data_IF_256701847867
#
_entry.id   IF_256701847867
#
_cell.length_a   1.000
_cell.length_b   1.000
_cell.length_c   1.000
_cell.angle_alpha   90.00
_cell.angle_beta   90.00
_cell.angle_gamma   90.00
#
_symmetry.space_group_name_H-M   'P 1'
#
loop_
_entity.id
_entity.type
_entity.pdbx_description
1 polymer ?
#
# COMPACT_ATOMS: atom_id res chain seq x y z
N UNK A 1 -5.87 -23.30 -10.10
CA UNK A 1 -5.35 -21.89 -10.64
C UNK A 1 -6.18 -21.31 -11.68
N UNK A 2 -6.42 -19.67 -11.55
CA UNK A 2 -6.63 -19.05 -13.05
C UNK A 2 -5.27 -18.83 -13.54
N UNK A 3 -5.77 -18.94 -14.99
CA UNK A 3 -4.02 -18.22 -15.45
C UNK A 3 -4.43 -16.80 -15.94
N UNK A 4 -2.55 -16.25 -15.22
CA UNK A 4 -2.43 -15.13 -15.36
C UNK A 4 -2.10 -14.82 -16.86
N UNK A 5 -2.64 -13.45 -16.86
CA UNK A 5 -3.10 -12.86 -18.04
C UNK A 5 -1.04 -13.00 -18.65
N UNK A 6 -0.61 -12.56 -19.69
CA UNK A 6 0.67 -12.58 -20.55
C UNK A 6 1.76 -11.11 -19.70
N UNK A 7 0.47 -10.28 -19.68
CA UNK A 7 1.39 -8.98 -19.37
C UNK A 7 2.05 -8.50 -17.66
N UNK A 8 1.39 -9.84 -17.45
CA UNK A 8 2.05 -10.44 -15.84
C UNK A 8 3.03 -11.29 -15.76
N UNK A 9 4.09 -11.07 -14.73
CA UNK A 9 4.77 -12.45 -14.32
C UNK A 9 4.29 -13.19 -13.58
N UNK A 10 4.36 -14.22 -13.20
CA UNK A 10 4.18 -15.25 -12.22
C UNK A 10 4.21 -14.69 -10.92
N UNK A 11 3.24 -14.92 -9.93
CA UNK A 11 2.86 -14.16 -8.66
C UNK A 11 3.90 -15.15 -7.77
N UNK A 12 4.86 -13.76 -7.08
CA UNK A 12 5.40 -13.97 -5.56
C UNK A 12 5.23 -13.80 -4.93
N UNK A 13 5.82 -14.93 -3.76
CA UNK A 13 5.21 -14.71 -2.54
C UNK A 13 6.51 -13.91 -1.25
N UNK A 14 7.38 -13.96 -2.18
CA UNK A 14 8.47 -12.92 -1.21
C UNK A 14 8.24 -11.94 -0.46
N UNK A 15 8.92 -12.39 1.15
CA UNK A 15 8.77 -10.87 1.81
C UNK A 15 9.47 -10.35 1.78
N UNK A 16 9.60 -8.87 1.76
CA UNK A 16 10.96 -7.81 1.39
C UNK A 16 11.18 -7.15 2.65
N UNK A 17 10.21 -7.09 3.73
CA UNK A 17 9.95 -6.07 4.63
C UNK A 17 10.72 -6.62 6.08
N UNK A 18 11.58 -5.74 6.75
CA UNK A 18 12.51 -6.79 7.82
C UNK A 18 11.67 -7.96 8.60
N UNK A 19 10.24 -7.45 9.13
CA UNK A 19 9.42 -8.00 9.70
C UNK A 19 8.70 -8.63 9.45
N UNK A 20 8.58 -10.09 9.53
CA UNK A 20 7.52 -10.87 8.56
C UNK A 20 6.62 -10.92 10.07
N UNK A 21 5.15 -10.69 9.45
CA UNK A 21 3.53 -10.60 10.02
C UNK A 21 3.39 -11.70 10.34
N UNK A 22 2.88 -12.38 11.51
CA UNK A 22 1.92 -13.67 11.91
C UNK A 22 0.62 -13.88 10.78
N UNK A 23 0.23 -14.53 10.27
CA UNK A 23 -0.56 -14.54 9.63
C UNK A 23 -1.47 -13.90 8.30
N UNK A 24 -0.28 -13.01 7.85
CA UNK A 24 -0.11 -12.36 6.88
C UNK A 24 0.42 -12.34 5.73
N UNK A 25 -0.29 -13.09 4.15
CA UNK A 25 -0.23 -13.34 2.89
C UNK A 25 0.35 -11.94 2.16
N UNK A 26 1.89 -12.16 1.29
CA UNK A 26 1.76 -11.17 0.75
C UNK A 26 2.45 -11.59 -0.70
N UNK A 27 1.51 -11.43 -1.70
CA UNK A 27 1.72 -11.38 -3.21
C UNK A 27 1.74 -10.41 -4.17
N UNK A 28 3.04 -10.43 -4.75
CA UNK A 28 3.43 -9.44 -5.71
C UNK A 28 3.96 -10.40 -7.26
N UNK A 29 3.58 -8.92 -8.14
CA UNK A 29 4.10 -9.31 -9.64
C UNK A 29 4.40 -8.20 -10.49
N UNK A 30 5.47 -8.62 -11.26
CA UNK A 30 5.55 -7.29 -12.35
C UNK A 30 4.68 -7.45 -13.26
N UNK A 31 4.51 -5.93 -14.26
CA UNK A 31 3.65 -6.56 -15.01
C UNK A 31 4.15 -4.94 -16.15
N UNK A 32 3.56 -5.51 -17.17
CA UNK A 32 4.03 -4.40 -18.71
C UNK A 32 2.53 -4.19 -18.98
N UNK A 33 2.43 -2.33 -18.96
CA UNK A 33 1.46 -1.93 -19.52
C UNK A 33 1.42 -1.86 -21.02
N UNK A 34 2.50 -2.44 -21.55
CA UNK A 34 2.48 -2.34 -23.11
C UNK A 34 1.81 -3.61 -23.91
N UNK A 35 2.21 -3.90 -22.81
CA UNK A 35 1.53 -5.95 -23.34
C UNK A 35 0.17 -6.42 -22.67
N UNK A 36 -0.67 -5.25 -22.07
CA UNK A 36 -2.27 -5.09 -21.73
C UNK A 36 -3.01 -4.94 -22.83
N UNK A 37 -3.41 -6.41 -22.84
CA UNK A 37 -4.72 -6.93 -23.83
C UNK A 37 -6.38 -6.58 -23.42
N UNK A 38 -7.30 -6.26 -24.33
CA UNK A 38 -8.60 -5.99 -24.37
C UNK A 38 -9.33 -7.48 -23.12
N UNK A 39 -8.81 -8.60 -23.65
CA UNK A 39 -9.02 -9.74 -22.91
C UNK A 39 -8.67 -9.86 -21.50
N UNK A 40 -7.59 -9.52 -21.34
CA UNK A 40 -6.80 -9.93 -19.96
C UNK A 40 -7.84 -9.41 -18.50
N UNK A 41 -8.76 -8.81 -18.55
CA UNK A 41 -9.74 -8.98 -17.74
C UNK A 41 -10.58 -9.55 -17.40
N UNK A 42 -11.13 -9.92 -18.50
CA UNK A 42 -12.13 -11.66 -18.58
C UNK A 42 -11.10 -12.63 -17.78
N UNK A 43 -9.99 -12.95 -18.71
CA UNK A 43 -8.75 -14.13 -18.47
C UNK A 43 -8.59 -14.03 -16.85
N UNK A 44 -8.33 -12.50 -16.60
CA UNK A 44 -8.19 -12.45 -14.82
C UNK A 44 -9.33 -12.45 -14.21
N UNK A 45 -10.42 -12.85 -14.88
CA UNK A 45 -11.47 -12.76 -13.93
C UNK A 45 -11.87 -11.63 -12.58
N UNK A 46 -11.38 -10.18 -13.42
CA UNK A 46 -11.74 -9.15 -12.78
C UNK A 46 -12.67 -8.07 -13.46
N UNK A 47 -13.49 -7.73 -12.76
CA UNK A 47 -14.34 -6.61 -13.43
C UNK A 47 -13.79 -5.38 -13.62
N UNK A 48 -13.76 -4.99 -14.56
CA UNK A 48 -13.24 -3.10 -14.58
C UNK A 48 -14.35 -2.20 -14.40
N UNK A 49 -14.03 -1.36 -13.13
CA UNK A 49 -15.27 -0.42 -13.18
C UNK A 49 -15.31 0.56 -14.05
N UNK A 50 -16.39 1.40 -14.36
CA UNK A 50 -16.47 2.47 -15.77
C UNK A 50 -15.20 3.25 -15.72
N UNK A 51 -14.56 3.65 -14.51
CA UNK A 51 -13.80 4.56 -14.37
C UNK A 51 -12.53 3.97 -14.51
N UNK A 52 -12.38 2.99 -14.36
CA UNK A 52 -10.66 2.08 -14.76
C UNK A 52 -11.33 1.50 -16.63
N UNK A 53 -12.38 1.45 -17.13
CA UNK A 53 -12.85 1.18 -18.65
C UNK A 53 -11.80 2.23 -19.07
N UNK A 54 -12.34 3.75 -18.41
CA UNK A 54 -12.08 4.92 -19.37
C UNK A 54 -10.88 5.48 -19.50
N UNK A 55 -10.25 4.41 -18.28
CA UNK A 55 -8.38 5.15 -17.65
C UNK A 55 -7.55 4.32 -19.15
N UNK A 56 -6.17 5.36 -18.90
CA UNK A 56 -5.23 4.90 -19.46
C UNK A 56 -4.39 3.61 -19.40
N UNK A 57 -3.95 2.86 -19.89
CA UNK A 57 -3.65 1.98 -20.19
C UNK A 57 -2.50 1.70 -18.90
N UNK A 58 -1.68 2.24 -18.43
CA UNK A 58 -1.51 2.47 -17.02
C UNK A 58 -2.21 2.24 -15.67
N UNK A 59 -2.91 2.61 -15.66
CA UNK A 59 -4.12 2.52 -15.17
C UNK A 59 -4.68 1.76 -14.66
N UNK A 60 -5.21 1.29 -16.57
CA UNK A 60 -5.48 -0.43 -16.06
C UNK A 60 -5.15 -1.38 -15.51
N UNK A 61 -3.68 -1.18 -15.94
CA UNK A 61 -2.54 -2.22 -16.10
C UNK A 61 -2.30 -2.58 -14.43
N UNK A 62 -2.34 -1.50 -13.87
CA UNK A 62 -1.94 -1.19 -12.14
C UNK A 62 -3.16 -2.03 -11.45
N UNK A 63 -4.26 -1.86 -12.25
CA UNK A 63 -5.45 -1.71 -11.24
C UNK A 63 -5.89 -3.54 -11.58
N UNK A 64 -5.79 -4.08 -12.72
CA UNK A 64 -5.71 -5.81 -12.98
C UNK A 64 -4.14 -6.36 -12.20
N UNK A 65 -3.21 -5.94 -11.96
CA UNK A 65 -2.39 -6.13 -12.16
C UNK A 65 -2.47 -6.71 -10.04
N UNK A 66 -2.66 -5.28 -9.00
CA UNK A 66 -2.95 -5.40 -8.11
C UNK A 66 -4.10 -5.90 -7.67
N UNK A 67 -5.19 -6.23 -8.29
CA UNK A 67 -6.49 -7.40 -8.01
C UNK A 67 -6.23 -8.74 -8.02
N UNK A 68 -5.05 -9.04 -9.25
CA UNK A 68 -4.52 -10.50 -9.05
C UNK A 68 -3.96 -10.71 -8.21
N UNK A 69 -2.92 -10.04 -7.58
CA UNK A 69 -2.05 -10.18 -6.24
C UNK A 69 -3.22 -10.19 -5.01
N UNK A 70 -4.07 -9.38 -5.26
CA UNK A 70 -5.18 -9.46 -3.61
C UNK A 70 -5.80 -10.86 -3.62
N UNK A 71 -6.48 -11.14 -5.01
CA UNK A 71 -6.89 -12.56 -5.15
C UNK A 71 -6.02 -13.65 -4.58
N UNK A 72 -4.99 -13.81 -5.17
CA UNK A 72 -4.34 -14.78 -4.71
C UNK A 72 -3.46 -14.78 -3.16
N UNK A 73 -3.27 -13.73 -2.58
CA UNK A 73 -3.25 -13.44 -1.24
C UNK A 73 -4.06 -13.62 -0.28
N UNK A 74 -5.53 -13.24 -0.88
CA UNK A 74 -6.47 -13.96 -0.01
C UNK A 74 -6.92 -15.61 -0.31
N UNK A 75 -6.66 -16.13 -1.41
CA UNK A 75 -6.34 -17.68 -1.30
C UNK A 75 -5.42 -18.30 -0.27
N UNK A 76 -4.21 -17.85 -0.42
CA UNK A 76 -2.95 -18.19 0.63
C UNK A 76 -4.01 -18.09 2.02
N UNK A 77 -4.43 -16.91 2.37
CA UNK A 77 -5.04 -17.16 3.59
C UNK A 77 -6.16 -17.57 4.09
N UNK A 78 -6.56 -18.62 3.11
CA UNK A 78 -7.61 -19.60 3.73
C UNK A 78 -9.08 -19.26 3.21
N UNK A 79 -9.21 -17.92 2.55
CA UNK A 79 -9.93 -17.31 1.82
C UNK A 79 -10.24 -17.52 0.94
N UNK A 80 -11.68 -17.32 -0.04
CA UNK A 80 -12.55 -17.60 -1.30
C UNK A 80 -12.04 -17.06 -2.26
N UNK A 81 -12.11 -17.72 -3.15
CA UNK A 81 -11.07 -17.66 -4.20
C UNK A 81 -11.85 -16.43 -5.81
N UNK A 82 -11.89 -15.19 -4.94
CA UNK A 82 -12.52 -14.15 -5.55
C UNK A 82 -11.58 -12.70 -5.50
N UNK A 83 -11.84 -11.55 -5.91
CA UNK A 83 -11.02 -10.60 -6.08
C UNK A 83 -12.07 -9.68 -5.28
N UNK A 84 -11.13 -8.65 -4.25
CA UNK A 84 -12.23 -8.23 -3.60
C UNK A 84 -12.67 -7.17 -4.24
N UNK A 85 -14.23 -6.46 -3.70
CA UNK A 85 -14.85 -5.38 -4.32
C UNK A 85 -14.53 -4.30 -4.15
N UNK A 86 -15.17 -2.84 -4.65
CA UNK A 86 -14.44 -1.62 -4.16
C UNK A 86 -15.19 -0.91 -3.78
N UNK A 87 -15.30 0.24 -2.80
CA UNK A 87 -15.94 0.63 -1.93
C UNK A 87 -16.48 2.36 -2.59
N UNK A 88 -17.52 3.24 -2.11
CA UNK A 88 -17.67 4.58 -3.18
C UNK A 88 -16.45 4.88 -2.60
N UNK A 89 -15.81 5.11 -1.50
CA UNK A 89 -14.33 5.86 -1.49
C UNK A 89 -12.70 4.82 -2.02
N UNK A 90 -13.22 4.43 -3.14
CA UNK A 90 -12.17 3.26 -3.21
C UNK A 90 -11.45 2.32 -2.80
N UNK A 91 -11.73 2.09 -1.19
CA UNK A 91 -11.02 1.27 -0.70
C UNK A 91 -11.49 -0.27 -1.03
N UNK A 92 -10.80 -1.41 -1.01
CA UNK A 92 -10.70 -2.67 -0.96
C UNK A 92 -12.04 -3.29 -0.01
N UNK A 93 -13.07 -3.86 -0.85
CA UNK A 93 -13.67 -4.58 0.17
C UNK A 93 -13.25 -5.63 0.20
N UNK A 94 -12.73 -6.67 0.96
CA UNK A 94 -12.36 -7.76 1.09
C UNK A 94 -13.34 -8.47 2.09
N UNK A 95 -13.42 -9.50 2.00
CA UNK A 95 -14.40 -10.62 2.79
C UNK A 95 -14.80 -10.60 3.60
N UNK A 96 -15.98 -10.73 4.68
CA UNK A 96 -16.25 -11.10 6.04
C UNK A 96 -14.96 -11.82 6.26
N UNK A 97 -14.05 -11.63 7.53
CA UNK A 97 -13.29 -12.45 8.26
C UNK A 97 -11.28 -12.06 7.50
N UNK A 98 -11.31 -11.19 6.60
CA UNK A 98 -9.86 -10.45 5.77
C UNK A 98 -10.18 -9.26 5.82
N UNK A 99 -8.56 -9.00 6.15
CA UNK A 99 -8.36 -7.54 6.22
C UNK A 99 -7.30 -7.76 5.05
N UNK A 100 -6.61 -6.57 4.18
CA UNK A 100 -6.04 -6.06 3.93
C UNK A 100 -5.52 -5.19 2.73
N UNK A 101 -4.21 -4.45 2.27
CA UNK A 101 -4.76 -3.94 1.65
C UNK A 101 -3.50 -4.16 -0.28
N UNK A 102 -3.28 -2.98 -0.93
CA UNK A 102 -3.10 -3.05 -2.20
C UNK A 102 -2.33 -2.29 -2.60
N UNK A 103 -1.49 -2.48 -3.63
CA UNK A 103 -0.40 -1.26 -3.83
C UNK A 103 0.28 -1.55 -5.19
N UNK A 104 0.58 -0.67 -6.41
CA UNK A 104 0.94 -0.50 -7.48
C UNK A 104 2.10 0.58 -7.75
N UNK A 105 2.90 0.41 -8.62
CA UNK A 105 3.95 1.36 -8.79
C UNK A 105 4.77 1.02 -9.97
N UNK A 106 5.10 1.57 -10.89
CA UNK A 106 5.99 1.80 -12.10
C UNK A 106 6.33 0.09 -12.49
N UNK A 107 5.38 -0.75 -12.99
CA UNK A 107 5.45 -2.08 -13.52
C UNK A 107 5.82 -3.37 -12.47
N UNK A 108 5.24 -2.67 -10.86
CA UNK A 108 5.15 -3.65 -9.95
C UNK A 108 4.13 -3.48 -9.09
N UNK A 109 3.28 -4.50 -8.78
CA UNK A 109 2.27 -4.45 -8.21
C UNK A 109 1.86 -5.71 -6.81
N UNK A 110 1.64 -5.30 -5.74
CA UNK A 110 1.10 -6.46 -4.56
C UNK A 110 -0.05 -5.85 -3.86
N UNK A 111 -0.41 -6.90 -2.82
CA UNK A 111 -1.40 -7.23 -2.23
C UNK A 111 -0.54 -7.86 -0.97
N UNK A 112 -0.85 -7.64 0.36
CA UNK A 112 -1.13 -8.18 1.38
C UNK A 112 -2.39 -7.93 2.10
N UNK A 113 -2.84 -9.61 2.51
CA UNK A 113 -4.00 -9.76 3.29
C UNK A 113 -3.68 -10.68 4.60
N UNK A 114 -4.32 -10.90 5.81
CA UNK A 114 -4.41 -11.42 6.92
C UNK A 114 -6.35 -11.64 7.39
N UNK A 115 -6.02 -12.34 8.22
CA UNK A 115 -7.39 -13.02 9.05
C UNK A 115 -8.02 -11.43 9.87
N UNK A 116 -8.70 -11.04 10.01
CA UNK A 116 -9.31 -10.02 11.16
C UNK A 116 -9.31 -9.91 12.24
N UNK A 117 -9.23 -11.24 12.44
CA UNK A 117 -8.87 -11.84 14.26
C UNK A 117 -7.83 -10.97 14.51
N UNK A 118 -6.72 -11.05 13.61
CA UNK A 118 -5.32 -10.94 13.76
C UNK A 118 -5.04 -9.78 13.62
N UNK A 119 -4.94 -9.51 12.63
CA UNK A 119 -4.98 -7.86 12.22
C UNK A 119 -6.12 -7.20 12.02
N UNK A 120 -6.45 -5.78 12.44
CA UNK A 120 -7.82 -5.15 12.29
C UNK A 120 -7.68 -3.97 11.05
N UNK A 121 -6.23 -3.85 11.05
CA UNK A 121 -6.01 -2.83 9.77
C UNK A 121 -4.65 -3.42 8.77
N UNK A 122 -4.65 -3.03 7.82
CA UNK A 122 -3.19 -3.76 6.70
C UNK A 122 -2.94 -2.14 5.98
N UNK A 123 -2.09 -1.20 5.84
CA UNK A 123 -2.00 -0.76 4.76
C UNK A 123 -0.21 -0.60 4.40
N UNK A 124 -0.20 -0.92 3.07
CA UNK A 124 0.76 -1.43 2.31
C UNK A 124 0.86 -0.08 0.97
N UNK A 125 2.35 0.35 1.07
CA UNK A 125 2.75 1.30 0.43
C UNK A 125 3.94 0.91 -0.67
N UNK A 126 4.03 1.23 -2.33
CA UNK A 126 4.82 1.47 -2.93
C UNK A 126 5.51 2.10 -3.60
N UNK A 127 6.36 3.00 -3.85
CA UNK A 127 6.58 4.53 -4.10
C UNK A 127 8.27 4.45 -5.22
N UNK A 128 8.24 4.95 -5.93
CA UNK A 128 9.68 4.85 -6.81
C UNK A 128 10.48 6.04 -5.82
N UNK A 129 11.71 6.00 -5.53
CA UNK A 129 12.54 6.87 -5.23
C UNK A 129 12.48 8.17 -6.40
N UNK A 130 11.84 9.28 -5.00
CA UNK A 130 11.77 10.66 -5.65
C UNK A 130 13.41 10.98 -6.61
N UNK A 131 13.21 11.46 -7.36
CA UNK A 131 14.95 12.86 -7.87
C UNK A 131 14.36 13.14 -6.68
N UNK A 132 15.71 14.01 -6.54
CA UNK A 132 15.92 15.13 -5.95
C UNK A 132 15.24 16.42 -5.79
N UNK A 133 15.16 16.96 -7.05
CA UNK A 133 14.49 18.39 -7.19
C UNK A 133 13.06 18.00 -7.48
N UNK A 134 12.43 16.88 -7.46
CA UNK A 134 11.08 16.48 -7.13
C UNK A 134 10.88 16.73 -5.89
N UNK A 135 11.80 15.86 -5.14
CA UNK A 135 11.29 15.64 -3.51
C UNK A 135 11.40 17.27 -2.90
N UNK A 136 12.44 17.99 -3.48
CA UNK A 136 12.24 19.75 -2.86
C UNK A 136 10.80 20.17 -3.27
N UNK A 137 10.30 19.47 -4.42
CA UNK A 137 8.82 20.54 -4.83
C UNK A 137 7.97 20.12 -3.88
N UNK A 138 8.05 18.69 -3.65
CA UNK A 138 6.81 18.47 -2.98
C UNK A 138 7.20 18.03 -1.52
N UNK A 139 8.23 18.32 -0.87
CA UNK A 139 8.80 18.31 0.54
C UNK A 139 7.55 19.46 1.31
N UNK A 140 7.32 20.08 1.39
CA UNK A 140 6.23 20.84 1.86
C UNK A 140 4.84 21.17 1.69
N UNK A 141 4.41 20.14 0.78
CA UNK A 141 2.95 19.80 0.45
C UNK A 141 3.19 17.92 1.59
N UNK A 142 4.18 17.77 1.76
CA UNK A 142 4.26 16.00 1.91
C UNK A 142 4.80 15.90 3.39
N UNK A 143 5.83 17.04 4.21
CA UNK A 143 6.37 16.95 5.53
C UNK A 143 5.07 17.83 5.72
N UNK A 144 5.23 18.01 7.48
CA UNK A 144 4.69 18.65 8.33
C UNK A 144 5.91 19.48 8.83
N UNK A 145 5.76 21.05 9.25
CA UNK A 145 6.43 22.08 9.71
C UNK A 145 7.57 21.13 10.48
N UNK A 146 7.61 20.11 11.42
CA UNK A 146 8.53 19.74 12.27
C UNK A 146 9.23 18.86 11.29
N UNK A 147 9.20 17.75 10.51
CA UNK A 147 9.09 16.73 9.54
C UNK A 147 10.40 17.59 8.86
N UNK A 148 10.00 19.28 8.25
CA UNK A 148 10.80 19.94 7.38
C UNK A 148 11.90 20.39 8.14
N UNK A 149 11.97 20.66 9.52
CA UNK A 149 13.17 21.07 10.20
C UNK A 149 13.92 19.67 10.52
N UNK A 150 14.05 18.49 10.33
CA UNK A 150 14.54 17.91 10.63
C UNK A 150 15.08 17.05 9.31
N UNK A 151 14.77 17.42 8.33
CA UNK A 151 15.14 16.83 6.77
C UNK A 151 16.95 17.35 6.87
N UNK A 152 17.13 16.48 6.36
CA UNK A 152 18.74 16.01 5.92
C UNK A 152 19.04 16.47 4.69
N UNK A 153 19.15 17.39 4.27
CA UNK A 153 19.41 17.59 2.34
C UNK A 153 20.03 16.30 1.94
N UNK A 154 20.97 16.01 2.56
CA UNK A 154 21.41 14.67 1.82
C UNK A 154 20.83 13.28 1.76
N UNK A 155 20.16 13.85 2.22
CA UNK A 155 19.01 12.30 2.27
C UNK A 155 17.57 12.75 2.07
N UNK A 156 17.47 14.01 1.27
CA UNK A 156 15.46 14.80 1.18
C UNK A 156 15.33 13.90 0.53
N UNK A 157 15.44 13.18 -0.88
CA UNK A 157 15.09 12.59 -1.57
C UNK A 157 14.62 11.59 -0.99
N UNK A 158 15.22 10.29 -0.48
CA UNK A 158 15.16 9.28 0.27
C UNK A 158 13.73 9.45 1.48
N UNK A 159 13.99 10.56 2.97
CA UNK A 159 13.09 11.15 3.31
C UNK A 159 11.99 11.34 2.75
N UNK A 160 11.68 12.24 1.92
CA UNK A 160 10.29 12.49 1.71
C UNK A 160 9.69 11.65 0.77
N UNK A 161 10.58 10.79 0.24
CA UNK A 161 9.61 9.18 -0.38
C UNK A 161 9.35 8.61 0.89
N UNK A 162 10.05 8.40 1.90
CA UNK A 162 9.88 6.98 2.73
C UNK A 162 8.46 8.08 3.71
N UNK A 163 8.76 9.46 3.85
CA UNK A 163 7.90 9.64 4.51
C UNK A 163 6.27 9.80 3.96
N UNK A 164 6.49 10.05 2.72
CA UNK A 164 5.40 9.81 1.81
C UNK A 164 4.43 8.66 1.68
N UNK A 165 5.32 7.06 1.25
CA UNK A 165 4.38 6.19 1.49
C UNK A 165 4.57 5.27 2.97
N UNK A 166 4.83 6.10 3.61
CA UNK A 166 4.98 5.18 5.39
C UNK A 166 3.15 6.28 5.65
N UNK A 167 2.95 7.23 5.17
CA UNK A 167 1.43 8.29 5.35
C UNK A 167 0.70 7.64 4.49
N UNK A 168 1.05 7.37 3.38
CA UNK A 168 -0.28 6.22 2.75
C UNK A 168 -0.20 5.28 2.82
N UNK A 169 0.61 4.48 3.57
CA UNK A 169 0.22 3.07 4.27
C UNK A 169 -0.34 3.09 5.49
N UNK A 170 -0.33 4.68 6.17
CA UNK A 170 -0.88 4.74 7.60
C UNK A 170 -2.55 5.06 7.42
N UNK A 171 -2.42 6.16 6.07
CA UNK A 171 -3.97 6.15 5.60
C UNK A 171 -4.58 4.57 5.09
N UNK A 172 -4.20 3.86 4.35
CA UNK A 172 -4.29 2.62 4.15
C UNK A 172 -4.87 2.11 4.97
N UNK A 173 -4.37 1.75 6.28
CA UNK A 173 -4.15 0.76 7.67
C UNK A 173 -5.50 1.00 8.41
N UNK A 174 -5.46 2.48 8.88
CA UNK A 174 -6.51 3.41 9.37
C UNK A 174 -7.70 3.74 8.36
N UNK A 175 -7.91 3.81 7.57
CA UNK A 175 -9.04 4.35 7.31
C UNK A 175 -10.27 3.71 6.71
N UNK A 176 -10.41 1.97 6.96
CA UNK A 176 -11.36 1.23 6.68
C UNK A 176 -11.87 1.35 8.91
N UNK A 177 -10.47 1.69 9.81
CA UNK A 177 -11.56 1.32 11.08
C UNK A 177 -12.04 2.93 11.52
N UNK A 178 -11.60 3.87 11.25
CA UNK A 178 -11.84 5.43 11.45
C UNK A 178 -12.90 6.03 10.56
N UNK A 179 -12.98 5.21 9.32
CA UNK A 179 -13.63 5.98 8.16
C UNK A 179 -14.32 7.37 7.97
N UNK A 180 -12.66 7.87 8.78
CA UNK A 180 -12.55 9.59 7.98
C UNK A 180 -11.23 9.68 7.53
N UNK A 181 -11.43 10.33 6.37
CA UNK A 181 -10.15 11.21 5.42
C UNK A 181 -9.62 11.95 6.56
N UNK A 182 -8.43 11.39 6.43
CA UNK A 182 -7.40 12.58 6.84
C UNK A 182 -6.04 12.33 5.61
N UNK A 183 -5.06 13.20 5.76
CA UNK A 183 -3.96 14.01 4.98
C UNK A 183 -2.59 13.91 5.18
N UNK A 184 -1.64 14.32 4.64
CA UNK A 184 -0.47 14.35 5.17
C UNK A 184 0.00 15.27 6.72
N UNK A 185 -0.52 16.30 6.64
CA UNK A 185 -0.56 17.13 7.78
C UNK A 185 -1.42 16.31 8.88
N UNK A 186 -1.65 15.50 8.88
CA UNK A 186 -2.29 14.71 10.45
C UNK A 186 -1.30 13.88 10.75
N UNK A 187 -0.35 13.56 10.28
CA UNK A 187 0.52 12.63 10.62
C UNK A 187 1.57 12.83 10.35
N UNK A 188 3.00 12.55 11.63
CA UNK A 188 4.55 12.92 11.44
C UNK A 188 4.99 11.58 11.60
N UNK A 189 6.43 11.71 10.22
CA UNK A 189 7.51 10.72 10.74
C UNK A 189 8.21 11.14 12.32
N UNK A 190 8.12 10.76 13.05
CA UNK A 190 8.66 10.92 14.55
C UNK A 190 10.79 10.11 13.97
N UNK A 191 10.34 8.83 13.68
CA UNK A 191 11.83 8.13 13.52
C UNK A 191 11.73 7.16 12.35
N UNK A 192 12.94 6.98 11.98
CA UNK A 192 13.30 5.80 11.32
C UNK A 192 14.69 5.26 11.14
N UNK A 193 15.03 4.05 10.95
CA UNK A 193 16.61 3.27 10.70
C UNK A 193 16.74 2.83 9.11
N UNK A 194 17.84 2.54 9.26
CA UNK A 194 18.30 1.88 7.85
C UNK A 194 18.19 0.54 8.07
N UNK A 195 17.53 -0.18 9.44
CA UNK A 195 17.19 -1.59 9.02
C UNK A 195 15.47 -1.78 8.91
N UNK A 196 15.11 -0.26 8.42
CA UNK A 196 13.67 -0.56 8.14
C UNK A 196 12.23 -0.60 8.58
N UNK A 197 12.59 0.38 10.15
CA UNK A 197 11.13 0.13 10.78
C UNK A 197 11.24 2.00 11.10
N UNK A 198 10.13 2.27 11.44
CA UNK A 198 9.76 4.02 11.06
C UNK A 198 8.76 3.66 12.42
N UNK A 199 8.79 4.72 12.88
CA UNK A 199 7.65 5.77 14.52
C UNK A 199 6.83 6.60 14.00
N UNK A 200 5.49 6.65 13.40
CA UNK A 200 4.28 8.00 13.03
C UNK A 200 3.83 8.56 14.39
N UNK A 201 3.35 9.41 14.56
CA UNK A 201 2.39 9.99 15.36
C UNK A 201 1.01 10.63 14.89
N UNK A 202 -0.11 10.17 14.93
CA UNK A 202 -1.09 11.72 14.73
C UNK A 202 -1.21 12.72 15.51
N UNK A 203 -1.55 13.42 14.33
CA UNK A 203 -1.34 15.05 14.84
C UNK A 203 -3.26 15.15 14.33
N UNK A 204 -3.69 14.65 14.92
CA UNK A 204 -5.26 14.87 14.64
C UNK A 204 -6.09 13.70 15.31
N UNK A 205 -7.85 14.30 16.12
CA UNK A 205 -8.31 13.21 16.39
C UNK A 205 -8.90 12.11 15.08
N UNK A 206 -8.85 11.25 15.07
CA UNK A 206 -10.11 10.08 13.99
C UNK A 206 -11.23 9.59 14.83
N UNK A 207 -10.57 9.03 16.00
CA UNK A 207 -11.58 8.54 17.13
C UNK A 207 -11.60 8.20 18.30
N UNK A 208 -11.92 7.73 19.64
CA UNK A 208 -11.32 7.43 20.66
C UNK A 208 -10.15 6.73 20.89
N UNK A 209 -9.88 5.64 19.77
CA UNK A 209 -8.56 4.91 20.25
C UNK A 209 -7.59 5.49 19.44
N UNK A 210 -7.90 6.27 18.09
CA UNK A 210 -6.93 6.98 17.04
C UNK A 210 -7.02 8.65 16.93
N UNK A 211 -6.43 9.21 18.45
CA UNK A 211 -6.36 10.27 18.52
C UNK A 211 -5.01 10.59 18.33
N UNK A 212 -5.42 12.49 18.80
CA UNK A 212 -3.85 12.94 18.68
C UNK A 212 -2.69 12.93 19.43
N UNK A 213 -1.37 12.49 19.27
CA UNK A 213 0.02 11.91 20.10
C UNK A 213 -0.42 10.56 20.05
N UNK A 214 -1.36 9.51 19.65
CA UNK A 214 -1.11 8.31 19.57
C UNK A 214 0.06 7.73 18.52
N UNK A 215 0.89 6.67 18.49
CA UNK A 215 2.05 6.29 18.13
C UNK A 215 1.49 4.98 17.56
N UNK A 216 2.04 5.08 16.27
CA UNK A 216 2.15 3.66 15.39
C UNK A 216 3.47 3.25 14.92
N UNK A 217 3.76 2.03 14.68
CA UNK A 217 4.81 1.40 14.34
C UNK A 217 4.78 1.42 12.72
N UNK A 218 5.38 1.66 12.12
CA UNK A 218 5.60 0.86 10.65
C UNK A 218 7.37 0.36 9.79
N UNK A 219 6.72 -0.08 8.80
CA UNK A 219 8.06 -0.57 8.99
C UNK A 219 7.93 -0.76 7.18
N UNK A 220 9.49 -0.32 6.34
CA UNK A 220 9.50 -0.32 5.16
C UNK A 220 11.18 -1.24 4.17
N UNK A 221 11.05 -1.25 2.86
CA UNK A 221 12.28 -2.15 2.58
C UNK A 221 12.58 -1.30 1.40
N UNK A 222 14.06 -0.56 1.08
CA UNK A 222 14.37 -0.54 -0.44
C UNK A 222 14.80 -1.74 -1.72
N UNK A 223 14.27 -2.01 -2.35
CA UNK A 223 14.43 -2.89 -3.30
C UNK A 223 14.10 -2.65 -5.15
N UNK A 224 15.11 -2.65 -5.67
CA UNK A 224 14.62 -2.33 -7.38
C UNK A 224 14.53 -1.02 -7.39
N UNK A 225 15.19 0.20 -7.03
CA UNK A 225 14.90 1.39 -6.94
C UNK A 225 13.40 1.66 -5.93
N UNK A 226 12.61 0.92 -5.64
CA UNK A 226 11.48 1.11 -5.07
C UNK A 226 11.79 1.57 -3.76
N UNK A 227 10.73 1.82 -3.00
CA UNK A 227 10.16 1.74 -1.29
C UNK A 227 8.91 1.04 -0.88
N UNK A 228 9.30 0.22 -0.04
CA UNK A 228 7.82 -0.54 -0.05
C UNK A 228 7.78 -0.37 1.72
N UNK A 229 6.28 0.40 1.97
CA UNK A 229 5.80 0.59 3.57
C UNK A 229 4.94 -0.13 3.94
N UNK A 230 4.33 -0.39 5.32
CA UNK A 230 3.72 -1.37 6.00
C UNK A 230 3.79 -0.69 6.73
N UNK A 231 2.22 -0.79 7.50
CA UNK A 231 1.44 -0.14 8.53
C UNK A 231 1.23 -1.35 9.21
N UNK A 232 0.71 -1.87 10.18
CA UNK A 232 -0.27 -3.12 10.30
C UNK A 232 -0.62 -2.78 11.91
N UNK A 233 -1.53 -3.33 12.06
CA UNK A 233 -2.90 -2.35 12.97
C UNK A 233 -3.28 -4.15 14.27
N UNK A 234 -2.44 -4.41 14.98
CA UNK A 234 -3.03 -5.84 15.48
C UNK A 234 -4.55 -5.61 15.74
N UNK A 235 -5.34 -7.26 15.91
CA UNK A 235 -6.63 -7.27 16.49
C UNK A 235 -6.09 -7.38 18.65
N UNK A 236 -6.78 -6.78 19.09
CA UNK A 236 -6.90 -6.77 20.38
C UNK A 236 -6.76 -8.59 20.75
#
# INVERSE_FOLDING_TARGET
>A
MTALPDFCTPLDADWPLPTPLAGCHLRSTRFDRQRLRAGDFAMGQVEAPANIQRSVAKRQAEYLAGRLCAREALQACGGPAQVPGTDEERAPLWPAGFCGSITHGDGWAAAIVAQSNQWRGLGLDVENRLETARAERLAAEILTPDELTRLDPQQAALQVTLTFSLKESLFKALFPLVRKRFYFEHAELLSWSAGGHAQLRLLTDLSEEWHHGKEISGQFSLFDERLLSLIAIPAV
#
